data_IF_493382167150
#
_entry.id   IF_493382167150
#
_cell.length_a   1.000
_cell.length_b   1.000
_cell.length_c   1.000
_cell.angle_alpha   90.00
_cell.angle_beta   90.00
_cell.angle_gamma   90.00
#
_symmetry.space_group_name_H-M   'P 1'
#
loop_
_entity.id
_entity.type
_entity.pdbx_description
1 polymer ?
#
# COMPACT_ATOMS: atom_id res chain seq x y z
N UNK A 1 -2.23 -6.47 -26.84
CA UNK A 1 -1.33 -6.11 -24.66
C UNK A 1 -0.22 -7.32 -24.69
N UNK A 2 0.53 -7.08 -24.06
CA UNK A 2 1.75 -7.85 -23.28
C UNK A 2 0.92 -8.49 -22.70
N UNK A 3 1.73 -10.12 -21.88
CA UNK A 3 1.61 -10.79 -20.92
C UNK A 3 1.39 -10.32 -19.42
N UNK A 4 2.12 -9.26 -19.36
CA UNK A 4 1.96 -8.19 -17.97
C UNK A 4 0.51 -7.35 -18.14
N UNK A 5 0.40 -6.94 -19.11
CA UNK A 5 -0.65 -6.07 -19.32
C UNK A 5 -2.03 -7.08 -18.99
N UNK A 6 -2.32 -7.74 -19.15
CA UNK A 6 -3.02 -8.72 -19.12
C UNK A 6 -3.00 -9.43 -17.60
N UNK A 7 -2.08 -9.73 -17.10
CA UNK A 7 -2.22 -10.31 -15.77
C UNK A 7 -2.24 -9.01 -14.97
N UNK A 8 -1.86 -7.95 -15.35
CA UNK A 8 -2.27 -6.59 -14.33
C UNK A 8 -3.60 -6.24 -14.40
N UNK A 9 -4.05 -6.04 -15.91
CA UNK A 9 -5.61 -6.13 -16.02
C UNK A 9 -6.10 -6.79 -14.87
N UNK A 10 -6.44 -8.14 -15.14
CA UNK A 10 -6.93 -9.54 -14.04
C UNK A 10 -6.52 -9.06 -12.76
N UNK A 11 -5.54 -8.96 -12.48
CA UNK A 11 -5.41 -7.81 -11.05
C UNK A 11 -6.55 -6.96 -10.66
N UNK A 12 -6.49 -6.04 -11.27
CA UNK A 12 -7.28 -4.58 -10.95
C UNK A 12 -8.86 -5.13 -10.81
N UNK A 13 -8.71 -6.03 -11.73
CA UNK A 13 -10.93 -6.49 -11.72
C UNK A 13 -11.02 -7.38 -10.08
N UNK A 14 -10.32 -7.52 -9.49
CA UNK A 14 -10.38 -8.75 -8.30
C UNK A 14 -11.02 -7.85 -7.05
N UNK A 15 -10.56 -6.33 -7.22
CA UNK A 15 -11.07 -5.43 -5.70
C UNK A 15 -10.81 -3.86 -6.55
N UNK A 16 -10.85 -3.17 -5.69
CA UNK A 16 -11.75 -1.40 -5.88
C UNK A 16 -10.23 -0.66 -5.64
N UNK A 17 -9.71 -0.12 -6.18
CA UNK A 17 -8.48 0.70 -6.25
C UNK A 17 -9.02 1.69 -5.85
N UNK A 18 -8.05 2.75 -5.13
CA UNK A 18 -8.61 3.59 -4.56
C UNK A 18 -7.68 4.59 -5.12
N UNK A 19 -8.06 5.74 -5.40
CA UNK A 19 -7.92 6.81 -5.80
C UNK A 19 -7.08 7.55 -5.16
N UNK A 20 -5.77 8.58 -5.93
CA UNK A 20 -5.12 9.07 -4.60
C UNK A 20 -5.54 10.46 -4.03
N UNK A 21 -6.53 11.07 -4.55
CA UNK A 21 -7.15 12.04 -3.41
C UNK A 21 -7.89 11.07 -2.17
N UNK A 22 -8.45 10.24 -2.25
CA UNK A 22 -9.19 9.17 -1.48
C UNK A 22 -8.11 8.55 -0.22
N UNK A 23 -6.64 8.81 -0.60
CA UNK A 23 -5.68 8.26 0.43
C UNK A 23 -6.13 8.98 1.98
N UNK A 24 -5.94 9.98 2.04
CA UNK A 24 -6.03 10.56 3.23
C UNK A 24 -7.35 10.67 4.25
N UNK A 25 -8.35 9.92 3.26
CA UNK A 25 -9.62 9.09 4.17
C UNK A 25 -9.70 7.73 4.42
N UNK A 26 -9.06 7.35 3.75
CA UNK A 26 -8.30 6.07 3.98
C UNK A 26 -7.35 5.96 5.33
N UNK A 27 -6.57 7.10 5.25
CA UNK A 27 -5.84 6.98 6.81
C UNK A 27 -5.96 7.38 7.77
N UNK A 28 -7.46 8.01 7.72
CA UNK A 28 -8.37 8.55 8.73
C UNK A 28 -9.15 7.65 9.12
N UNK A 29 -9.57 6.66 8.11
CA UNK A 29 -10.32 5.41 8.80
C UNK A 29 -9.94 4.38 9.28
N UNK A 30 -8.43 4.43 9.57
CA UNK A 30 -7.51 3.01 9.93
C UNK A 30 -6.33 2.21 8.95
N UNK A 31 -6.88 3.13 7.53
CA UNK A 31 -6.17 1.98 6.78
C UNK A 31 -3.99 2.26 6.89
N UNK A 32 -3.36 1.42 6.63
CA UNK A 32 -2.55 1.63 6.30
C UNK A 32 -1.46 1.23 5.11
N UNK A 33 -0.98 2.94 4.84
CA UNK A 33 -0.63 3.23 3.76
C UNK A 33 1.09 2.26 3.86
N UNK A 34 1.32 1.24 2.67
CA UNK A 34 2.63 0.70 2.27
C UNK A 34 3.13 0.86 1.50
N UNK A 35 4.18 1.37 1.29
CA UNK A 35 5.19 2.16 0.26
C UNK A 35 6.40 0.46 0.19
N UNK A 36 6.17 -0.01 -0.64
CA UNK A 36 6.50 -0.97 -1.54
C UNK A 36 8.31 -0.65 -2.45
N UNK A 37 8.05 0.30 -2.77
CA UNK A 37 9.20 0.80 -3.59
C UNK A 37 10.40 0.61 -2.92
N UNK A 38 11.66 0.05 -3.77
CA UNK A 38 12.79 -0.08 -3.30
C UNK A 38 13.46 1.48 -2.60
N UNK A 39 14.69 1.35 -1.53
CA UNK A 39 15.17 2.66 -0.69
C UNK A 39 15.58 3.21 -1.79
N UNK A 40 16.46 2.91 -2.96
CA UNK A 40 17.25 3.67 -4.38
C UNK A 40 15.49 4.80 -4.69
N UNK A 41 14.64 4.16 -5.04
CA UNK A 41 13.64 4.69 -5.70
C UNK A 41 12.95 5.87 -5.01
N UNK A 42 13.05 5.41 -3.71
CA UNK A 42 12.35 6.58 -2.74
C UNK A 42 13.30 7.50 -2.52
N UNK A 43 14.25 7.56 -2.48
CA UNK A 43 15.46 8.45 -2.20
C UNK A 43 15.31 9.31 -3.43
N UNK A 44 14.93 8.47 -4.74
CA UNK A 44 15.08 9.58 -6.06
C UNK A 44 13.92 10.61 -6.16
N UNK A 45 12.57 10.06 -6.12
CA UNK A 45 11.24 10.26 -6.19
C UNK A 45 10.57 11.07 -4.92
N UNK A 46 11.18 10.71 -3.86
CA UNK A 46 10.28 11.44 -2.30
C UNK A 46 9.65 10.03 -1.93
N UNK A 47 9.79 10.46 -0.66
CA UNK A 47 9.33 9.66 0.31
C UNK A 47 7.76 9.96 1.01
N UNK A 48 6.60 9.57 1.27
CA UNK A 48 5.58 9.57 1.83
C UNK A 48 5.75 9.47 3.58
N UNK A 49 5.79 10.60 4.16
CA UNK A 49 6.39 10.27 5.51
C UNK A 49 5.55 9.92 6.63
N UNK A 50 5.58 8.36 7.51
CA UNK A 50 4.96 8.13 8.50
C UNK A 50 4.24 6.65 7.36
N UNK A 51 4.43 6.44 6.10
CA UNK A 51 3.95 5.05 5.69
C UNK A 51 4.75 4.10 6.27
N UNK A 52 4.36 3.07 6.07
CA UNK A 52 5.41 1.70 6.35
C UNK A 52 6.03 1.14 5.20
N UNK A 53 7.34 1.38 5.55
CA UNK A 53 8.03 0.67 4.36
C UNK A 53 8.54 -0.80 4.76
N UNK A 54 7.74 -1.29 3.31
CA UNK A 54 8.00 -2.96 3.31
C UNK A 54 8.31 -3.49 2.03
N UNK A 55 9.52 -3.44 1.41
CA UNK A 55 10.29 -4.03 0.05
C UNK A 55 9.08 -5.15 -0.40
N UNK A 56 9.03 -4.83 -1.40
CA UNK A 56 7.96 -5.95 -1.97
C UNK A 56 8.36 -7.06 -1.95
N UNK A 57 9.66 -7.59 -1.79
CA UNK A 57 10.07 -9.15 -1.81
C UNK A 57 10.14 -10.06 -0.62
N UNK A 58 9.51 -9.26 0.88
CA UNK A 58 8.86 -9.21 1.62
C UNK A 58 7.55 -9.18 2.46
N UNK A 59 5.99 -8.57 1.36
CA UNK A 59 5.52 -8.13 1.75
C UNK A 59 4.51 -9.18 2.47
N UNK A 60 4.10 -10.13 1.57
CA UNK A 60 3.45 -11.57 1.99
C UNK A 60 3.40 -12.28 3.17
N UNK A 61 5.00 -12.33 3.94
CA UNK A 61 5.08 -12.86 4.91
C UNK A 61 5.08 -11.82 6.24
N UNK A 62 5.23 -10.09 5.48
CA UNK A 62 5.16 -8.88 6.86
C UNK A 62 3.63 -8.69 7.14
N UNK A 63 2.74 -9.00 6.12
CA UNK A 63 1.02 -8.61 6.10
C UNK A 63 0.49 -10.08 6.78
N UNK A 64 1.06 -11.12 6.67
CA UNK A 64 0.07 -12.11 6.82
C UNK A 64 -0.09 -12.30 8.29
N UNK A 65 -1.25 -12.28 8.71
CA UNK A 65 -1.58 -12.01 10.39
C UNK A 65 -0.46 -13.35 11.02
N UNK A 66 -1.19 -14.76 10.43
CA UNK A 66 -0.73 -16.40 10.76
C UNK A 66 1.51 -16.13 10.59
N UNK A 67 1.88 -15.73 10.11
CA UNK A 67 3.28 -15.76 9.73
C UNK A 67 3.93 -15.32 10.78
N UNK A 68 5.05 -16.23 11.60
CA UNK A 68 6.15 -15.76 12.17
C UNK A 68 7.11 -14.57 11.65
N UNK A 69 6.74 -13.93 10.75
CA UNK A 69 7.60 -12.92 10.28
C UNK A 69 6.67 -11.67 10.71
N UNK A 70 5.05 -11.67 10.59
CA UNK A 70 4.35 -10.73 10.44
C UNK A 70 5.20 -9.15 11.23
N UNK A 71 4.30 -8.15 10.56
CA UNK A 71 4.70 -7.17 11.58
C UNK A 71 3.89 -6.72 12.34
N UNK A 72 3.73 -6.52 13.73
CA UNK A 72 2.83 -5.83 14.77
C UNK A 72 1.68 -5.33 14.27
N UNK A 73 1.47 -4.67 13.18
CA UNK A 73 0.11 -4.34 12.08
C UNK A 73 -0.50 -4.81 11.57
N UNK A 74 0.16 -6.60 11.35
CA UNK A 74 -0.62 -7.28 10.88
C UNK A 74 -1.51 -8.10 12.25
N UNK A 75 -2.64 -7.52 12.52
CA UNK A 75 -3.23 -7.97 13.71
C UNK A 75 -4.13 -9.11 12.85
N UNK A 76 -4.91 -9.07 12.58
CA UNK A 76 -5.96 -9.98 11.50
C UNK A 76 -6.41 -9.56 10.71
N UNK A 77 -7.56 -10.12 9.70
CA UNK A 77 -7.20 -10.41 8.39
C UNK A 77 -8.27 -8.68 7.88
N UNK A 78 -8.66 -8.22 8.90
CA UNK A 78 -9.55 -6.58 8.62
C UNK A 78 -8.76 -5.64 8.88
N UNK A 79 -7.45 -6.01 8.57
CA UNK A 79 -6.73 -5.00 8.46
C UNK A 79 -6.40 -4.23 6.73
N UNK A 80 -6.55 -3.23 6.83
CA UNK A 80 -6.61 -2.86 5.46
C UNK A 80 -5.18 -1.98 4.86
N UNK A 81 -4.45 -2.74 4.19
CA UNK A 81 -3.42 -2.65 3.37
C UNK A 81 -3.94 -1.86 2.49
N UNK A 82 -2.88 -0.26 2.29
CA UNK A 82 -3.05 0.68 0.79
C UNK A 82 -1.58 0.30 0.19
N UNK A 83 -1.44 -0.74 -0.48
CA UNK A 83 -0.01 -0.53 -1.29
C UNK A 83 0.28 0.43 -2.23
N UNK A 84 1.51 1.26 -2.16
CA UNK A 84 1.90 2.17 -2.73
C UNK A 84 3.26 2.07 -3.88
N UNK A 85 2.92 1.91 -4.99
CA UNK A 85 4.25 1.67 -5.60
C UNK A 85 4.18 3.10 -6.03
N UNK A 86 5.66 3.32 -7.26
CA UNK A 86 5.49 4.49 -8.09
C UNK A 86 4.67 4.84 -8.94
N UNK A 87 4.26 4.27 -9.72
CA UNK A 87 3.12 4.51 -10.82
C UNK A 87 1.77 3.79 -10.62
N UNK A 88 1.57 2.64 -9.59
CA UNK A 88 0.38 2.32 -9.41
C UNK A 88 0.06 0.57 -10.58
N UNK A 89 1.44 0.30 -10.30
CA UNK A 89 1.38 -1.06 -11.80
C UNK A 89 2.18 -2.17 -10.36
N UNK A 90 3.36 -2.06 -10.11
CA UNK A 90 3.77 -3.18 -9.06
C UNK A 90 2.77 -3.74 -7.64
N UNK A 91 2.05 -2.62 -7.51
CA UNK A 91 1.24 -2.39 -6.19
C UNK A 91 -0.44 -2.82 -6.43
N UNK A 92 -0.53 -3.33 -7.70
CA UNK A 92 -2.00 -3.83 -8.06
C UNK A 92 -1.54 -5.36 -8.09
N UNK A 93 -0.62 -5.45 -8.44
CA UNK A 93 -0.08 -7.34 -8.12
C UNK A 93 0.46 -7.85 -6.78
N UNK A 94 0.86 -6.85 -6.67
CA UNK A 94 1.20 -6.73 -4.91
C UNK A 94 -0.42 -7.20 -4.04
N UNK A 95 -0.96 -6.05 -4.11
CA UNK A 95 -2.75 -5.97 -3.40
C UNK A 95 -3.64 -7.49 -3.68
N UNK A 96 -3.12 -8.16 -5.10
CA UNK A 96 -3.77 -9.44 -4.98
C UNK A 96 -3.26 -10.68 -4.86
N UNK A 97 -1.72 -9.92 -4.47
CA UNK A 97 -1.01 -11.55 -3.75
C UNK A 97 -1.88 -11.48 -2.04
N UNK A 98 -1.56 -10.27 -1.52
CA UNK A 98 -2.31 -10.23 -0.18
C UNK A 98 -4.02 -10.73 -0.45
N UNK A 99 -4.31 -10.72 -1.44
CA UNK A 99 -6.14 -11.24 -1.64
C UNK A 99 -6.05 -12.91 -1.53
N UNK A 100 -4.84 -13.15 -2.26
CA UNK A 100 -4.67 -14.93 -2.65
C UNK A 100 -4.36 -15.37 -1.22
N UNK A 101 -4.11 -14.48 0.32
CA UNK A 101 -3.84 -15.01 1.04
C UNK A 101 -4.71 -14.70 2.25
N UNK A 102 -6.12 -13.82 1.48
CA UNK A 102 -7.22 -14.08 2.50
C UNK A 102 -7.11 -12.74 2.70
N UNK A 103 -6.40 -11.61 2.63
CA UNK A 103 -6.32 -10.08 3.49
C UNK A 103 -7.48 -9.13 2.30
N UNK A 104 -9.03 -9.81 2.48
CA UNK A 104 -9.61 -9.07 1.98
C UNK A 104 -9.59 -7.84 1.67
N UNK A 105 -9.15 -6.77 2.35
CA UNK A 105 -8.70 -5.44 2.72
C UNK A 105 -7.74 -5.03 1.83
N UNK A 106 -6.61 -5.71 1.28
CA UNK A 106 -6.15 -5.06 0.56
C UNK A 106 -6.43 -4.53 -0.83
N UNK A 107 -5.86 -2.78 -1.18
CA UNK A 107 -5.65 -2.56 -2.44
C UNK A 107 -4.76 -1.19 -2.62
N UNK A 108 -4.57 -0.96 -3.59
CA UNK A 108 -3.61 -0.30 -4.37
C UNK A 108 -3.85 1.18 -4.70
N UNK A 109 -3.18 2.14 -4.94
CA UNK A 109 -3.17 3.81 -4.95
C UNK A 109 -2.76 3.53 -6.71
N UNK A 110 -4.54 4.51 -7.21
CA UNK A 110 -4.39 4.67 -8.66
C UNK A 110 -3.18 5.42 -9.04
N UNK A 111 -1.92 5.14 -10.07
CA UNK A 111 -1.18 5.84 -10.58
C UNK A 111 -0.30 6.18 -9.17
N UNK A 112 -0.14 5.32 -8.05
CA UNK A 112 0.93 5.75 -7.24
C UNK A 112 1.69 6.67 -6.49
N UNK A 113 2.94 6.98 -6.13
CA UNK A 113 3.46 7.51 -5.51
C UNK A 113 2.90 9.80 -6.72
N UNK A 114 3.36 8.93 -7.81
CA UNK A 114 3.13 9.93 -8.70
C UNK A 114 2.07 11.12 -8.53
N UNK A 115 0.78 10.33 -8.94
CA UNK A 115 -0.49 10.48 -8.01
C UNK A 115 -0.54 11.07 -6.84
N UNK A 116 -0.05 10.93 -5.83
CA UNK A 116 -0.22 11.17 -4.63
C UNK A 116 0.54 12.57 -4.66
N UNK A 117 1.46 12.73 -5.48
CA UNK A 117 2.04 13.94 -5.96
C UNK A 117 0.91 14.80 -6.67
N UNK A 118 0.83 14.63 -7.36
CA UNK A 118 -0.35 15.18 -8.74
C UNK A 118 -1.47 15.72 -8.42
N UNK A 119 -1.74 15.15 -7.06
CA UNK A 119 -3.31 15.27 -6.19
C UNK A 119 -2.59 16.21 -4.94
N UNK A 120 -1.41 16.99 -4.65
CA UNK A 120 -1.50 17.16 -3.65
C UNK A 120 -2.00 16.93 -2.38
N UNK A 121 -1.82 15.40 -2.15
CA UNK A 121 -2.44 14.97 -0.77
C UNK A 121 -1.23 14.69 0.14
N UNK A 122 -0.15 14.72 -0.46
CA UNK A 122 1.37 14.01 0.50
C UNK A 122 1.31 14.95 1.66
N UNK A 123 1.16 16.27 1.79
CA UNK A 123 1.43 16.80 3.08
C UNK A 123 0.48 16.53 4.20
N UNK A 124 -0.64 16.12 3.56
CA UNK A 124 -1.91 15.95 4.38
C UNK A 124 -1.84 15.01 5.18
N UNK A 125 -1.70 13.67 3.85
CA UNK A 125 -1.47 12.23 3.63
C UNK A 125 -0.44 12.23 5.52
N UNK A 126 0.96 12.68 5.34
CA UNK A 126 2.00 12.71 6.18
C UNK A 126 1.39 12.93 7.92
N UNK A 127 0.93 13.95 7.58
CA UNK A 127 0.24 14.81 9.20
C UNK A 127 -0.55 13.41 9.63
N UNK A 128 -1.30 12.74 8.88
CA UNK A 128 -2.65 11.97 9.52
C UNK A 128 -1.56 10.86 9.78
N UNK A 129 -0.70 10.04 8.98
CA UNK A 129 0.09 9.04 9.06
C UNK A 129 1.16 9.36 10.84
N UNK A 130 1.33 10.51 10.96
CA UNK A 130 1.95 10.48 12.00
C UNK A 130 1.65 11.03 13.12
N UNK A 131 0.43 11.67 12.84
CA UNK A 131 -0.55 11.63 14.42
C UNK A 131 -1.33 10.23 14.95
N UNK A 132 -1.01 9.28 14.15
CA UNK A 132 -1.80 8.26 14.86
C UNK A 132 -0.12 7.88 16.09
N UNK A 133 -1.05 7.85 17.23
CA UNK A 133 0.09 6.88 18.64
C UNK A 133 0.50 5.27 17.75
N UNK A 134 2.08 5.16 18.30
CA UNK A 134 2.48 3.97 17.77
C UNK A 134 1.84 3.15 18.66
N UNK A 135 1.41 2.05 17.96
CA UNK A 135 0.83 0.94 18.28
C UNK A 135 2.04 0.52 19.50
N UNK A 136 2.05 0.77 20.85
CA UNK A 136 3.17 0.18 21.90
C UNK A 136 2.72 -1.17 21.54
N UNK A 137 3.67 -2.10 21.41
CA UNK A 137 4.17 -3.21 21.67
C UNK A 137 3.88 -4.19 23.08
#
# INVERSE_FOLDING_TARGET
MSRIDRILQAARERYQRLPAEQVPEAVRRGALLVDIRPAAQRAREGEVPGALVIERNVLEWRCDPTSEARLPQAADDDVEWVILCSEGYTSSLAAAALLDLGLYRATDVVGGYHALVAADVLAETARLLQAREPVLT
#
